data_IF_756185468955
#
_entry.id   IF_756185468955
#
_cell.length_a   1.000
_cell.length_b   1.000
_cell.length_c   1.000
_cell.angle_alpha   90.00
_cell.angle_beta   90.00
_cell.angle_gamma   90.00
#
_symmetry.space_group_name_H-M   'P 1'
#
loop_
_entity.id
_entity.type
_entity.pdbx_description
1 polymer ?
#
# COMPACT_ATOMS: atom_id res chain seq x y z
N UNK A 1 3.19 -23.99 -14.12
CA UNK A 1 3.15 -23.48 -12.28
C UNK A 1 3.26 -21.96 -12.59
N UNK A 2 3.05 -20.80 -11.63
CA UNK A 2 3.51 -19.46 -11.76
C UNK A 2 3.88 -20.09 -10.29
N UNK A 3 5.02 -18.71 -10.38
CA UNK A 3 6.20 -18.68 -9.17
C UNK A 3 5.94 -17.27 -8.87
N UNK A 4 5.76 -17.26 -7.34
CA UNK A 4 5.20 -15.75 -7.10
C UNK A 4 6.90 -15.36 -6.32
N UNK A 5 7.23 -14.43 -6.90
CA UNK A 5 8.39 -13.75 -5.92
C UNK A 5 8.29 -13.67 -4.40
N UNK A 6 9.02 -13.86 -3.31
CA UNK A 6 9.56 -13.43 -2.22
C UNK A 6 9.52 -11.85 -1.77
N UNK A 7 8.65 -11.93 -0.84
CA UNK A 7 8.84 -9.99 -0.66
C UNK A 7 10.01 -9.53 0.71
N UNK A 8 11.12 -9.17 -0.54
CA UNK A 8 12.44 -8.31 0.01
C UNK A 8 12.44 -7.41 0.45
N UNK A 9 13.26 -7.12 1.62
CA UNK A 9 13.79 -5.83 2.30
C UNK A 9 13.85 -4.95 0.97
N UNK A 10 13.34 -3.62 0.69
CA UNK A 10 13.63 -3.11 0.07
C UNK A 10 12.70 -2.84 -1.29
N UNK A 11 11.63 -3.46 -1.37
CA UNK A 11 10.78 -3.79 -2.34
C UNK A 11 9.92 -2.42 -2.59
N UNK A 12 9.66 -2.32 -3.46
CA UNK A 12 8.13 -1.25 -3.13
C UNK A 12 6.96 -1.75 -3.52
N UNK A 13 5.55 -1.76 -2.86
CA UNK A 13 4.59 -2.10 -2.64
C UNK A 13 3.45 -1.27 -3.21
N UNK A 14 2.60 -1.87 -4.46
CA UNK A 14 1.80 -0.79 -5.32
C UNK A 14 0.91 -1.01 -4.31
N UNK A 15 0.08 -0.48 -4.04
CA UNK A 15 -1.55 -0.23 -3.37
C UNK A 15 -2.28 -0.01 -4.30
N UNK A 16 -3.87 -0.54 -4.69
CA UNK A 16 -4.32 -0.25 -5.66
C UNK A 16 -6.48 -0.42 -5.27
N UNK A 17 -7.33 0.60 -5.41
CA UNK A 17 -8.72 0.09 -4.99
C UNK A 17 -9.23 -0.24 -6.01
N UNK A 18 -9.69 -1.42 -6.62
CA UNK A 18 -10.07 -2.31 -7.89
C UNK A 18 -11.89 -1.45 -7.76
N UNK A 19 -12.42 -1.09 -6.87
CA UNK A 19 -13.96 -1.12 -6.43
C UNK A 19 -13.87 0.07 -5.79
N UNK A 20 -14.33 0.20 -4.46
CA UNK A 20 -14.48 1.31 -3.73
C UNK A 20 -12.97 1.84 -3.60
N UNK A 21 -12.66 3.32 -3.16
CA UNK A 21 -11.56 3.46 -2.43
C UNK A 21 -11.90 3.67 -0.95
N UNK A 22 -11.19 4.45 0.01
CA UNK A 22 -11.15 4.42 1.41
C UNK A 22 -11.65 5.60 1.56
N UNK A 23 -13.03 5.91 2.64
CA UNK A 23 -13.31 7.08 2.92
C UNK A 23 -12.45 7.83 3.61
N UNK A 24 -12.92 9.25 3.30
CA UNK A 24 -11.54 10.59 3.74
C UNK A 24 -11.39 10.28 4.82
N UNK A 25 -12.61 9.96 6.17
CA UNK A 25 -12.20 9.39 7.51
C UNK A 25 -11.29 8.43 8.18
N UNK A 26 -10.81 7.50 7.17
CA UNK A 26 -9.85 6.89 6.95
C UNK A 26 -8.49 7.01 6.42
N UNK A 27 -8.32 8.24 5.77
CA UNK A 27 -7.22 8.30 5.53
C UNK A 27 -5.77 8.56 5.92
N UNK A 28 -6.12 8.97 7.19
CA UNK A 28 -4.82 8.95 8.14
C UNK A 28 -4.81 7.70 8.99
N UNK A 29 -6.15 6.96 8.81
CA UNK A 29 -5.44 5.15 9.24
C UNK A 29 -4.55 4.95 7.96
N UNK A 30 -4.78 5.16 6.96
CA UNK A 30 -4.54 4.27 5.52
C UNK A 30 -2.27 5.13 5.57
N UNK A 31 -2.15 6.34 5.91
CA UNK A 31 -0.95 7.29 5.70
C UNK A 31 -0.24 5.99 6.89
N UNK A 32 -0.74 6.75 7.99
CA UNK A 32 -0.30 5.58 9.37
C UNK A 32 0.22 4.34 8.67
N UNK A 33 -0.54 3.65 8.00
CA UNK A 33 -0.21 2.04 8.15
C UNK A 33 0.98 2.16 6.77
N UNK A 34 1.18 3.40 5.80
CA UNK A 34 2.36 3.39 4.80
C UNK A 34 3.71 3.42 5.94
N UNK A 35 3.47 4.24 6.48
CA UNK A 35 4.42 4.99 7.33
C UNK A 35 5.26 3.89 7.91
N UNK A 36 4.31 2.78 8.77
CA UNK A 36 4.49 1.71 8.83
C UNK A 36 5.41 0.67 8.27
N UNK A 37 5.12 0.30 7.29
CA UNK A 37 6.02 -0.04 6.31
C UNK A 37 6.94 0.45 5.50
N UNK A 38 6.82 1.40 5.82
CA UNK A 38 7.75 2.47 5.33
C UNK A 38 9.30 2.02 6.50
N UNK A 39 8.94 2.27 7.80
CA UNK A 39 9.68 2.09 9.05
C UNK A 39 10.09 0.40 8.96
N UNK A 40 9.37 -0.56 8.44
CA UNK A 40 9.85 -2.15 8.15
C UNK A 40 10.68 -2.43 6.93
N UNK A 41 11.21 -0.76 6.39
CA UNK A 41 12.04 -1.17 5.44
C UNK A 41 11.27 -1.47 3.75
N UNK A 42 10.75 -1.62 3.29
CA UNK A 42 9.70 -1.45 2.26
C UNK A 42 9.36 0.05 1.76
N UNK A 43 9.12 -0.30 0.76
CA UNK A 43 8.74 1.16 -0.23
C UNK A 43 6.81 0.81 -0.27
N UNK A 44 6.46 2.32 -0.16
CA UNK A 44 5.21 2.25 -0.34
C UNK A 44 4.33 3.23 -1.45
N UNK A 45 3.53 2.53 -2.58
CA UNK A 45 3.22 4.00 -3.35
C UNK A 45 1.51 3.11 -3.35
N UNK A 46 0.78 4.46 -3.05
CA UNK A 46 -0.74 4.58 -3.34
C UNK A 46 -1.47 5.15 -4.77
N UNK A 47 -1.88 3.94 -4.83
CA UNK A 47 -2.89 4.85 -6.52
C UNK A 47 -3.68 5.76 -6.38
N UNK A 48 -4.26 6.32 -7.23
CA UNK A 48 -5.36 7.51 -6.87
C UNK A 48 -6.48 7.18 -6.25
N UNK A 49 -6.82 5.27 -7.28
CA UNK A 49 -8.23 4.98 -6.90
C UNK A 49 -8.47 4.73 -5.34
N UNK A 50 -6.95 4.57 -4.52
CA UNK A 50 -7.16 4.14 -3.46
C UNK A 50 -8.20 5.35 -2.27
N UNK A 51 -7.89 6.55 -2.77
CA UNK A 51 -7.97 7.82 -1.96
C UNK A 51 -9.56 8.48 -2.42
N UNK A 52 -10.16 7.50 -2.78
CA UNK A 52 -11.86 8.22 -3.66
C UNK A 52 -13.15 7.36 -2.85
#
# INVERSE_FOLDING_TARGET
MVNYPFLQKGALIGVTAPSSGISTKLHDLLKQTCDRMEEKGYLVDCGETVWT
#
